data_IF_927861010880
#
_entry.id   IF_927861010880
#
_cell.length_a   1.000
_cell.length_b   1.000
_cell.length_c   1.000
_cell.angle_alpha   90.00
_cell.angle_beta   90.00
_cell.angle_gamma   90.00
#
_symmetry.space_group_name_H-M   'P 1'
#
loop_
_entity.id
_entity.type
_entity.pdbx_description
1 polymer ?
#
# COMPACT_ATOMS: atom_id res chain seq x y z
N UNK A 1 -26.55 -27.03 -18.49
CA UNK A 1 -27.23 -25.56 -18.50
C UNK A 1 -27.14 -24.68 -17.61
N UNK A 2 -26.26 -23.49 -17.56
CA UNK A 2 -25.58 -23.21 -16.92
C UNK A 2 -26.46 -21.81 -16.53
N UNK A 3 -26.88 -21.24 -16.04
CA UNK A 3 -28.00 -20.24 -15.23
C UNK A 3 -27.03 -18.68 -15.12
N UNK A 4 -27.01 -18.49 -15.79
CA UNK A 4 -26.55 -16.72 -16.29
C UNK A 4 -26.96 -16.18 -15.23
N UNK A 5 -26.97 -15.90 -13.87
CA UNK A 5 -28.06 -14.99 -13.43
C UNK A 5 -27.24 -13.35 -13.43
N UNK A 6 -28.33 -12.02 -13.98
CA UNK A 6 -28.10 -10.70 -14.29
C UNK A 6 -28.26 -10.49 -12.60
N UNK A 7 -26.75 -10.14 -12.57
CA UNK A 7 -26.88 -9.58 -11.32
C UNK A 7 -27.43 -8.05 -11.30
N UNK A 8 -28.50 -7.82 -10.49
CA UNK A 8 -29.01 -6.24 -10.73
C UNK A 8 -27.96 -4.57 -10.94
N UNK A 9 -28.59 -4.18 -11.59
CA UNK A 9 -27.47 -2.55 -11.34
C UNK A 9 -27.31 -2.33 -9.86
N UNK A 10 -26.42 -2.24 -9.24
CA UNK A 10 -26.12 -1.53 -8.11
C UNK A 10 -27.02 -0.33 -7.52
N UNK A 11 -28.04 0.12 -6.71
CA UNK A 11 -28.82 1.31 -6.54
C UNK A 11 -27.49 2.30 -6.19
N UNK A 12 -26.93 3.35 -6.89
CA UNK A 12 -26.32 3.98 -6.59
C UNK A 12 -27.09 5.21 -5.24
N UNK A 13 -26.17 5.66 -4.62
CA UNK A 13 -26.82 6.55 -3.32
C UNK A 13 -26.78 8.02 -4.16
N UNK A 14 -28.16 8.70 -3.41
CA UNK A 14 -28.28 10.05 -3.94
C UNK A 14 -27.01 10.66 -4.03
N UNK A 15 -26.51 11.59 -4.60
CA UNK A 15 -25.09 12.42 -4.86
C UNK A 15 -26.06 13.61 -4.46
N UNK A 16 -25.64 14.03 -2.53
CA UNK A 16 -26.39 14.89 -1.99
C UNK A 16 -25.79 16.07 -2.98
N UNK A 17 -26.82 17.31 -3.07
CA UNK A 17 -26.06 18.73 -3.23
C UNK A 17 -24.94 18.64 -3.32
N UNK A 18 -24.17 18.61 -3.86
CA UNK A 18 -22.67 19.53 -2.95
C UNK A 18 -22.58 20.87 -2.33
N UNK A 19 -21.46 21.04 -1.57
CA UNK A 19 -21.77 22.08 -1.42
C UNK A 19 -21.79 23.25 -2.42
N UNK A 20 -22.88 24.71 -1.87
CA UNK A 20 -23.19 25.39 -3.28
C UNK A 20 -21.90 26.38 -3.36
N UNK A 21 -21.67 25.73 -4.95
CA UNK A 21 -20.56 26.93 -5.39
C UNK A 21 -19.85 28.06 -5.09
N UNK A 22 -19.03 28.81 -4.66
CA UNK A 22 -18.82 30.30 -4.18
C UNK A 22 -19.03 31.83 -4.93
N UNK A 23 -19.73 31.95 -4.33
CA UNK A 23 -20.42 33.05 -5.08
C UNK A 23 -19.02 33.95 -5.48
N UNK A 24 -19.46 34.63 -6.60
CA UNK A 24 -19.03 36.12 -7.31
C UNK A 24 -18.49 36.86 -5.59
N UNK A 25 -19.82 37.27 -4.71
CA UNK A 25 -19.41 38.12 -3.86
C UNK A 25 -18.59 37.74 -3.29
N UNK A 26 -18.85 35.91 -2.45
CA UNK A 26 -17.67 36.08 -1.85
C UNK A 26 -16.42 35.41 -1.96
N UNK A 27 -16.01 35.75 -3.00
CA UNK A 27 -14.75 35.59 -4.50
C UNK A 27 -14.27 36.69 -4.09
N UNK A 28 -14.67 37.83 -4.20
CA UNK A 28 -14.46 39.38 -4.17
C UNK A 28 -14.16 39.65 -3.22
N UNK A 29 -15.03 39.56 -1.91
CA UNK A 29 -14.52 39.81 -0.59
C UNK A 29 -13.40 38.94 -0.13
N UNK A 30 -12.80 38.01 -0.35
CA UNK A 30 -11.91 37.15 0.23
C UNK A 30 -10.49 37.76 -0.90
N UNK A 31 -10.50 38.40 -2.05
CA UNK A 31 -9.64 38.98 -2.44
C UNK A 31 -9.32 40.28 -1.84
N UNK A 32 -10.16 41.06 -1.37
CA UNK A 32 -10.10 42.47 -0.43
C UNK A 32 -9.26 41.74 0.83
N UNK A 33 -9.18 40.19 1.69
CA UNK A 33 -8.72 40.22 2.66
C UNK A 33 -7.49 39.71 2.71
N UNK A 34 -7.13 39.20 1.39
CA UNK A 34 -6.11 39.22 0.80
C UNK A 34 -4.93 40.20 0.72
N UNK A 35 -5.29 41.14 0.08
CA UNK A 35 -5.01 42.80 0.07
C UNK A 35 -4.07 42.96 1.42
N UNK A 36 -4.93 42.64 2.33
CA UNK A 36 -4.32 43.31 3.33
C UNK A 36 -3.10 42.25 3.95
N UNK A 37 -1.82 43.03 5.07
CA UNK A 37 -1.20 42.59 5.07
C UNK A 37 -1.18 41.36 6.02
N UNK A 38 -2.13 41.84 7.10
CA UNK A 38 -2.15 41.34 8.62
C UNK A 38 -3.26 40.04 8.15
N UNK A 39 -3.62 39.53 7.10
CA UNK A 39 -4.46 38.56 7.03
C UNK A 39 -3.57 37.52 5.92
N UNK A 40 -2.86 37.64 5.43
CA UNK A 40 -1.91 37.05 4.72
C UNK A 40 -1.11 36.26 5.56
N UNK A 41 -0.28 36.84 6.56
CA UNK A 41 0.62 36.55 7.87
C UNK A 41 -0.51 35.66 8.89
N UNK A 42 -1.71 35.62 9.00
CA UNK A 42 -2.43 34.98 9.29
C UNK A 42 -2.90 33.42 8.83
N UNK A 43 -2.78 33.19 7.62
CA UNK A 43 -3.02 32.30 6.77
C UNK A 43 -1.74 31.43 6.08
N UNK A 44 -0.31 32.83 6.53
CA UNK A 44 0.84 31.66 6.37
C UNK A 44 0.77 30.91 7.39
N UNK A 45 0.54 31.74 9.00
CA UNK A 45 0.45 30.83 10.32
C UNK A 45 0.04 29.79 9.92
N UNK A 46 -1.56 29.91 9.70
CA UNK A 46 -2.14 28.16 9.46
C UNK A 46 -1.80 27.34 8.74
N UNK A 47 -1.10 27.95 7.63
CA UNK A 47 -1.28 27.10 6.69
C UNK A 47 0.59 26.46 7.56
N UNK A 48 1.44 27.01 8.00
CA UNK A 48 2.68 26.45 7.91
C UNK A 48 1.91 25.17 9.21
N UNK A 49 1.30 26.25 10.44
CA UNK A 49 0.90 25.17 11.39
C UNK A 49 0.16 23.67 10.99
N UNK A 50 -0.58 23.19 9.80
CA UNK A 50 -1.14 22.52 9.11
C UNK A 50 -0.31 21.80 8.45
N UNK A 51 0.72 22.16 7.97
CA UNK A 51 1.98 21.71 7.17
C UNK A 51 2.69 21.22 8.19
N UNK A 52 3.13 21.34 9.33
CA UNK A 52 3.78 20.70 10.61
C UNK A 52 3.08 19.79 10.94
N UNK A 53 1.99 19.57 11.35
CA UNK A 53 0.56 18.65 12.10
C UNK A 53 0.82 17.83 10.59
N UNK A 54 1.26 17.91 9.33
CA UNK A 54 1.11 16.60 8.27
C UNK A 54 2.04 15.92 8.41
N UNK A 55 3.71 16.88 8.45
CA UNK A 55 4.62 16.18 9.07
C UNK A 55 4.49 15.52 9.96
N UNK A 56 3.95 15.26 11.32
CA UNK A 56 4.00 15.31 12.31
C UNK A 56 3.27 13.56 12.33
N UNK A 57 1.91 14.18 11.74
CA UNK A 57 1.29 12.78 11.61
C UNK A 57 0.12 12.89 10.08
N UNK A 58 1.77 12.64 9.22
CA UNK A 58 1.23 12.31 7.81
C UNK A 58 -0.12 10.92 7.61
N UNK A 59 -0.74 10.04 8.68
CA UNK A 59 -1.57 8.72 8.52
C UNK A 59 -2.96 10.03 9.05
N UNK A 60 -3.24 11.11 9.50
CA UNK A 60 -4.27 11.83 9.34
C UNK A 60 -4.85 12.58 8.91
N UNK A 61 -3.77 13.24 7.96
CA UNK A 61 -4.24 14.14 6.93
C UNK A 61 -4.04 13.48 5.75
N UNK A 62 -3.36 12.34 5.49
CA UNK A 62 -3.39 11.16 4.04
C UNK A 62 -3.97 10.08 4.46
N UNK A 63 -4.68 9.52 2.90
CA UNK A 63 -4.78 8.21 2.76
C UNK A 63 -4.44 7.73 2.41
N UNK A 64 -2.77 7.12 3.07
CA UNK A 64 -1.27 6.51 2.84
C UNK A 64 -2.08 5.10 2.93
N UNK A 65 -1.65 4.19 2.08
CA UNK A 65 -2.03 2.57 2.09
C UNK A 65 -2.95 2.50 2.07
N UNK A 66 -3.89 3.18 1.62
CA UNK A 66 -5.68 2.86 1.61
C UNK A 66 -5.95 3.01 0.09
N UNK A 67 -6.32 1.88 -0.62
CA UNK A 67 -6.78 1.90 -2.17
C UNK A 67 -8.33 2.66 -1.79
N UNK A 68 -8.23 3.59 -3.43
CA UNK A 68 -9.33 3.69 -3.28
C UNK A 68 -10.90 2.60 -3.53
N UNK A 69 -12.00 4.04 -2.63
CA UNK A 69 -13.10 2.40 -2.43
C UNK A 69 -13.34 2.11 -1.28
N UNK A 70 -11.62 1.96 -0.97
CA UNK A 70 -11.77 0.96 0.46
C UNK A 70 -10.92 2.04 1.76
N UNK A 71 -12.00 1.38 3.18
CA UNK A 71 -11.77 2.07 4.38
C UNK A 71 -10.48 1.50 5.02
N UNK A 72 -10.12 2.78 5.77
CA UNK A 72 -9.04 1.99 6.39
C UNK A 72 -8.68 0.73 7.42
N UNK A 73 -9.86 0.69 7.84
CA UNK A 73 -10.35 -0.67 8.93
C UNK A 73 -10.17 -1.64 8.26
N UNK A 74 -10.41 -1.85 6.88
CA UNK A 74 -10.59 -3.12 5.86
C UNK A 74 -8.80 -2.89 4.80
N UNK A 75 -8.44 -2.24 5.00
CA UNK A 75 -6.86 -1.96 4.41
C UNK A 75 -6.15 -2.14 5.35
N UNK A 76 -6.20 -2.13 6.83
CA UNK A 76 -5.50 -2.20 8.16
C UNK A 76 -5.60 -3.86 8.16
N UNK A 77 -6.76 -4.30 8.12
CA UNK A 77 -6.87 -5.93 8.67
C UNK A 77 -6.10 -6.31 7.08
N UNK A 78 -6.28 -6.00 5.88
CA UNK A 78 -5.65 -7.23 4.44
C UNK A 78 -4.34 -6.90 4.56
N UNK A 79 -3.32 -5.51 4.85
CA UNK A 79 -1.79 -5.16 5.09
C UNK A 79 -1.61 -6.40 6.61
N UNK A 80 -2.34 -6.42 7.77
CA UNK A 80 -1.74 -7.35 8.86
C UNK A 80 -1.54 -8.53 7.88
N UNK A 81 -2.82 -9.20 7.38
CA UNK A 81 -2.68 -10.50 7.03
C UNK A 81 -1.86 -10.91 5.96
N UNK A 82 -1.33 -9.37 5.10
CA UNK A 82 -0.51 -9.70 4.00
C UNK A 82 1.17 -9.53 4.88
N UNK A 83 1.19 -9.14 6.12
CA UNK A 83 3.07 -9.01 6.75
C UNK A 83 2.72 -10.47 7.03
N UNK A 84 1.81 -11.18 7.72
CA UNK A 84 1.95 -12.70 8.07
C UNK A 84 2.17 -13.52 6.90
N UNK A 85 1.23 -13.32 6.00
CA UNK A 85 1.87 -14.01 4.72
C UNK A 85 3.40 -13.87 4.79
N UNK A 86 3.83 -13.10 4.67
CA UNK A 86 5.10 -12.41 3.76
C UNK A 86 6.42 -12.71 4.81
N UNK A 87 5.50 -13.10 6.48
CA UNK A 87 6.58 -13.41 7.42
C UNK A 87 7.00 -15.17 6.85
N UNK A 88 5.61 -15.86 6.72
CA UNK A 88 5.43 -17.33 6.39
C UNK A 88 6.41 -17.45 5.12
N UNK A 89 6.50 -16.52 4.34
CA UNK A 89 7.44 -16.53 3.10
C UNK A 89 8.65 -17.00 3.28
N UNK A 90 9.25 -15.76 3.93
CA UNK A 90 10.44 -15.53 4.17
C UNK A 90 10.98 -16.58 5.15
N UNK A 91 10.62 -17.20 6.05
CA UNK A 91 10.66 -18.33 6.89
C UNK A 91 11.00 -19.40 5.78
N UNK A 92 9.78 -19.78 4.98
CA UNK A 92 9.76 -21.28 3.88
C UNK A 92 10.86 -20.54 2.77
N UNK A 93 11.51 -20.06 2.51
CA UNK A 93 12.46 -19.75 1.71
C UNK A 93 13.89 -19.68 2.60
N UNK A 94 14.29 -19.38 3.96
CA UNK A 94 14.86 -19.94 4.81
C UNK A 94 15.12 -21.18 4.83
N UNK A 95 14.09 -22.20 5.38
CA UNK A 95 13.98 -23.26 5.38
C UNK A 95 14.33 -24.47 4.09
N UNK A 96 14.08 -23.64 3.36
CA UNK A 96 14.94 -24.33 2.06
C UNK A 96 16.24 -23.70 1.85
N UNK A 97 16.88 -23.01 2.27
CA UNK A 97 18.24 -22.68 2.45
C UNK A 97 18.76 -21.59 1.03
N UNK A 98 17.23 -21.59 0.56
CA UNK A 98 17.26 -19.71 -0.82
C UNK A 98 17.66 -18.63 0.13
N UNK A 99 17.59 -18.28 1.50
CA UNK A 99 18.22 -17.52 1.71
C UNK A 99 19.13 -17.88 3.62
N UNK A 100 19.57 -17.20 4.28
CA UNK A 100 20.77 -17.95 4.65
C UNK A 100 20.19 -17.36 6.50
N UNK A 101 20.06 -18.38 7.02
CA UNK A 101 18.99 -18.03 8.48
C UNK A 101 19.71 -17.57 9.71
N UNK A 102 19.85 -15.90 9.19
CA UNK A 102 20.05 -14.96 10.03
C UNK A 102 19.19 -14.42 10.87
N UNK A 103 18.79 -14.32 12.44
CA UNK A 103 18.42 -14.02 13.09
C UNK A 103 17.65 -12.42 12.48
N UNK A 104 16.67 -12.27 12.74
CA UNK A 104 15.72 -11.22 11.61
C UNK A 104 15.88 -10.03 12.46
N UNK A 105 16.00 -9.13 12.11
CA UNK A 105 16.75 -7.63 12.63
C UNK A 105 15.56 -6.68 12.45
N UNK A 106 14.77 -7.11 13.33
CA UNK A 106 13.83 -5.84 13.76
C UNK A 106 13.78 -4.64 14.30
N UNK A 107 13.57 -3.67 13.55
CA UNK A 107 13.62 -2.02 13.76
C UNK A 107 13.14 -2.53 15.32
N UNK A 108 13.55 -1.50 16.52
CA UNK A 108 12.92 -1.38 17.37
C UNK A 108 12.02 -0.05 17.06
N UNK A 109 10.79 0.05 16.07
CA UNK A 109 10.64 1.37 15.94
C UNK A 109 9.97 1.93 16.57
N UNK A 110 10.65 2.83 17.44
CA UNK A 110 10.08 3.57 18.90
C UNK A 110 10.55 5.46 18.32
N UNK A 111 11.23 5.31 17.28
CA UNK A 111 11.74 6.60 17.02
C UNK A 111 11.37 7.28 15.25
N UNK A 112 10.38 6.09 14.89
CA UNK A 112 9.69 6.92 13.61
C UNK A 112 10.15 6.82 12.42
N UNK A 113 11.63 6.25 12.26
CA UNK A 113 12.78 6.26 11.36
C UNK A 113 12.40 5.31 10.43
N UNK A 114 12.83 5.14 9.29
CA UNK A 114 13.27 4.12 7.84
C UNK A 114 14.63 3.51 8.90
N UNK A 115 14.53 2.12 9.19
CA UNK A 115 15.30 1.08 9.41
C UNK A 115 15.89 0.36 8.28
N UNK A 116 17.16 0.78 8.07
CA UNK A 116 18.04 0.08 6.82
C UNK A 116 18.43 -0.69 7.51
N UNK A 117 18.60 -2.10 7.19
CA UNK A 117 19.50 -3.06 7.59
C UNK A 117 20.76 -2.87 7.14
N UNK A 118 21.59 -3.07 8.04
CA UNK A 118 23.05 -3.00 7.70
C UNK A 118 24.22 -3.65 6.60
N UNK A 119 23.40 -4.51 6.64
CA UNK A 119 24.40 -6.00 6.01
C UNK A 119 23.37 -6.11 5.00
N UNK A 120 23.75 -6.19 3.59
CA UNK A 120 23.27 -6.39 2.07
C UNK A 120 21.96 -7.14 1.91
N UNK A 121 22.63 -8.65 2.81
CA UNK A 121 21.64 -9.58 2.17
C UNK A 121 20.34 -9.28 3.62
N UNK A 122 20.73 -8.96 4.52
CA UNK A 122 19.13 -7.80 5.43
C UNK A 122 18.49 -7.16 4.79
N UNK A 123 19.11 -6.22 4.20
CA UNK A 123 18.70 -5.20 2.77
C UNK A 123 17.77 -6.35 1.53
N UNK A 124 18.38 -6.98 1.13
CA UNK A 124 17.85 -8.40 0.38
C UNK A 124 16.69 -9.07 0.77
N UNK A 125 16.79 -9.40 2.01
CA UNK A 125 15.39 -9.49 3.25
C UNK A 125 14.61 -8.65 3.07
N UNK A 126 14.36 -7.93 3.34
CA UNK A 126 13.67 -6.76 3.86
C UNK A 126 12.86 -6.51 2.27
N UNK A 127 13.74 -6.21 1.24
CA UNK A 127 12.95 -6.40 -0.09
C UNK A 127 12.43 -7.12 -0.80
N UNK A 128 12.66 -8.31 -0.55
CA UNK A 128 11.91 -9.66 -1.16
C UNK A 128 10.17 -9.55 -0.27
N UNK A 129 10.22 -9.16 1.69
CA UNK A 129 9.81 -9.01 2.20
C UNK A 129 8.50 -8.09 2.09
N UNK A 130 8.84 -6.60 1.55
CA UNK A 130 8.12 -5.80 1.10
C UNK A 130 7.36 -5.57 -0.19
N UNK A 131 8.59 -6.39 -1.29
CA UNK A 131 7.60 -7.19 -2.87
C UNK A 131 6.47 -8.11 -2.30
N UNK A 132 6.74 -8.52 -1.66
CA UNK A 132 5.46 -10.07 -1.05
C UNK A 132 4.47 -9.01 -0.48
N UNK A 133 4.56 -8.55 0.88
CA UNK A 133 3.65 -7.65 1.39
C UNK A 133 2.88 -6.61 -0.28
N UNK A 134 3.29 -6.07 -1.40
CA UNK A 134 2.66 -5.47 -1.76
C UNK A 134 1.93 -6.02 -2.82
N UNK A 135 2.69 -7.30 -3.03
CA UNK A 135 1.92 -8.40 -4.24
C UNK A 135 0.75 -8.94 -3.70
N UNK A 136 0.83 -8.92 -2.30
CA UNK A 136 -0.50 -10.07 -1.63
C UNK A 136 -1.74 -8.84 -0.95
N UNK A 137 -0.98 -7.73 -0.59
CA UNK A 137 -1.85 -6.44 -0.25
C UNK A 137 -2.66 -5.79 -1.02
N UNK A 138 -3.39 -4.74 -0.38
CA UNK A 138 -4.71 -4.14 -0.91
C UNK A 138 -3.67 -3.08 -1.52
N UNK A 139 -3.44 -3.58 -3.30
CA UNK A 139 -2.60 -2.19 -4.04
C UNK A 139 -3.60 -2.62 -5.10
N UNK A 140 -2.75 -1.51 -6.06
CA UNK A 140 -3.19 -1.32 -7.34
C UNK A 140 -2.57 -2.65 -8.31
N UNK A 141 -3.67 -2.85 -8.83
CA UNK A 141 -2.75 -4.23 -10.21
C UNK A 141 -1.71 -3.90 -10.88
N UNK A 142 -1.61 -2.78 -11.28
CA UNK A 142 0.02 -2.54 -11.77
C UNK A 142 1.18 -2.60 -10.95
N UNK A 143 0.45 -2.22 -9.72
CA UNK A 143 1.98 -2.32 -8.22
C UNK A 143 2.01 -3.91 -8.07
N UNK A 144 0.54 -4.46 -7.76
CA UNK A 144 0.99 -5.85 -7.67
C UNK A 144 1.52 -7.00 -8.51
N UNK A 145 1.58 -6.53 -10.15
CA UNK A 145 1.97 -7.01 -11.42
C UNK A 145 3.84 -6.77 -11.12
N UNK A 146 4.20 -5.73 -10.79
CA UNK A 146 5.63 -5.09 -10.29
C UNK A 146 6.05 -6.17 -9.01
N UNK A 147 5.35 -6.05 -8.07
CA UNK A 147 5.71 -6.61 -7.03
C UNK A 147 6.27 -8.18 -7.24
N UNK A 148 4.93 -8.80 -8.00
CA UNK A 148 4.96 -10.00 -8.22
C UNK A 148 6.43 -10.52 -8.85
N UNK A 149 6.73 -9.60 -10.13
CA UNK A 149 7.61 -9.94 -11.12
C UNK A 149 8.97 -9.76 -10.08
N UNK A 150 9.39 -8.77 -9.18
CA UNK A 150 10.51 -8.83 -8.63
C UNK A 150 10.94 -9.90 -7.52
N UNK A 151 9.39 -10.29 -6.55
CA UNK A 151 9.43 -11.62 -5.83
C UNK A 151 9.98 -13.25 -6.89
N UNK A 152 9.54 -13.35 -8.15
CA UNK A 152 9.48 -14.17 -8.89
C UNK A 152 11.36 -14.12 -9.87
N UNK A 153 11.26 -12.90 -9.94
CA UNK A 153 13.00 -12.91 -10.32
C UNK A 153 13.94 -13.17 -9.29
N UNK A 154 13.73 -13.04 -8.28
CA UNK A 154 14.43 -13.27 -7.35
C UNK A 154 14.67 -14.99 -6.26
N UNK A 155 13.61 -15.05 -6.54
CA UNK A 155 13.31 -16.10 -5.54
C UNK A 155 12.79 -17.89 -6.56
N UNK A 156 13.11 -17.49 -7.90
CA UNK A 156 12.76 -18.23 -8.85
C UNK A 156 14.21 -18.35 -9.58
N UNK A 157 14.86 -19.81 -9.55
CA UNK A 157 15.67 -19.55 -11.07
C UNK A 157 14.63 -19.60 -12.19
N UNK A 158 15.31 -18.95 -12.92
CA UNK A 158 14.44 -18.50 -14.39
C UNK A 158 14.11 -19.62 -14.99
N UNK A 159 13.13 -19.64 -15.61
CA UNK A 159 12.53 -20.80 -15.72
C UNK A 159 12.77 -20.84 -17.32
N UNK A 160 13.34 -22.86 -17.25
CA UNK A 160 14.19 -22.88 -18.55
C UNK A 160 13.83 -22.69 -19.83
N UNK A 161 12.12 -22.48 -20.13
CA UNK A 161 11.15 -23.11 -20.81
C UNK A 161 9.94 -21.92 -20.05
N UNK A 162 9.17 -21.41 -21.78
CA UNK A 162 7.89 -20.22 -21.48
C UNK A 162 7.17 -21.39 -20.86
N UNK A 163 6.90 -22.75 -21.01
CA UNK A 163 5.27 -23.53 -21.04
C UNK A 163 5.68 -23.79 -19.39
N UNK A 164 5.79 -23.44 -18.33
CA UNK A 164 6.29 -23.57 -17.30
C UNK A 164 5.31 -22.49 -16.13
N UNK A 165 4.88 -21.33 -17.40
CA UNK A 165 4.26 -19.70 -16.91
C UNK A 165 2.60 -19.60 -17.11
N UNK A 166 2.29 -21.36 -17.65
CA UNK A 166 1.15 -21.08 -17.73
C UNK A 166 0.19 -22.08 -15.93
N UNK A 167 0.70 -20.73 -15.11
CA UNK A 167 -0.33 -20.25 -14.18
C UNK A 167 -1.52 -19.58 -15.15
N UNK A 168 -2.68 -19.38 -15.03
CA UNK A 168 -3.77 -18.73 -15.80
C UNK A 168 -3.60 -17.53 -14.48
N UNK A 169 -3.52 -17.78 -13.29
CA UNK A 169 -3.33 -16.17 -12.17
C UNK A 169 -2.32 -16.22 -11.60
N UNK A 170 -1.57 -15.30 -11.23
CA UNK A 170 -0.40 -14.95 -10.41
C UNK A 170 -0.15 -15.23 -9.24
N UNK A 171 -1.74 -15.38 -8.40
CA UNK A 171 -2.06 -15.41 -7.57
C UNK A 171 -2.07 -16.86 -6.80
N UNK A 172 -2.48 -18.02 -8.33
CA UNK A 172 -2.54 -19.45 -7.80
C UNK A 172 -1.22 -19.72 -7.42
N UNK A 173 0.15 -19.17 -7.37
CA UNK A 173 1.50 -19.47 -7.12
C UNK A 173 1.97 -18.87 -5.83
N UNK A 174 0.70 -18.04 -5.85
CA UNK A 174 1.40 -17.88 -3.70
C UNK A 174 0.59 -18.95 -2.78
N UNK A 175 -0.68 -19.04 -2.98
CA UNK A 175 -0.92 -20.42 -2.74
C UNK A 175 -0.01 -22.06 -2.76
N UNK A 176 0.52 -22.26 -3.77
CA UNK A 176 1.11 -23.45 -3.69
C UNK A 176 2.51 -23.36 -2.80
N UNK A 177 3.31 -22.52 -2.88
CA UNK A 177 3.67 -22.07 -1.79
C UNK A 177 3.33 -22.63 -0.32
N UNK A 178 2.42 -21.94 -0.02
CA UNK A 178 1.68 -22.00 1.02
C UNK A 178 1.20 -23.21 1.47
N UNK A 179 0.64 -23.73 0.43
CA UNK A 179 -0.44 -24.77 0.56
C UNK A 179 1.23 -26.53 0.80
N UNK A 180 2.24 -25.95 0.07
CA UNK A 180 2.87 -27.20 0.26
C UNK A 180 3.82 -27.01 1.66
N UNK A 181 3.30 -27.21 2.55
CA UNK A 181 4.18 -26.68 4.04
C UNK A 181 3.72 -28.07 4.65
N UNK A 182 3.01 -28.74 4.55
CA UNK A 182 2.28 -30.24 5.13
C UNK A 182 2.76 -31.19 4.71
#
# INVERSE_FOLDING_TARGET
MTTTTKSRPRKKSARGKGAPRATQATSARLKELWATPEFREKMKHRDQARIAAAKADPTKFYRYGVPDGMRRAEAEHLWARANELADRFIEGLKAKGELPDLPRQVANNNDGGIFVPPTDEGKAEGALREAFVLAVGPSTPRVKAQAINIVLTYTKAKPTCKEALLCDRPEDFLNTIIGSGD
#
